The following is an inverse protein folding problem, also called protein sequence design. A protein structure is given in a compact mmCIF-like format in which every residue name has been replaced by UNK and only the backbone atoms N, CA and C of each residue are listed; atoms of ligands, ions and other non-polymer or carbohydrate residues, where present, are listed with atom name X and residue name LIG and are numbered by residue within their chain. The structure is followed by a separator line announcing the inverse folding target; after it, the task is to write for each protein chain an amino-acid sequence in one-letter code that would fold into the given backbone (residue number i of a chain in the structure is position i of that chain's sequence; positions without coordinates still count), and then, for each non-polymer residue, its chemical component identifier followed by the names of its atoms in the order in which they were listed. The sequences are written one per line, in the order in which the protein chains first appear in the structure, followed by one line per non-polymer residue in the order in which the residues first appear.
data_IF_098952015606
#
_entry.id   IF_098952015606
#
_cell.length_a   1.000
_cell.length_b   1.000
_cell.length_c   1.000
_cell.angle_alpha   90.00
_cell.angle_beta   90.00
_cell.angle_gamma   90.00
#
_symmetry.space_group_name_H-M   'P 1'
#
loop_
_entity.id
_entity.type
_entity.pdbx_description
1 polymer ?
#
# COMPACT_ATOMS: atom_id res chain seq x y z
N UNK A 1 -1.18 1.29 0.04
CA UNK A 1 -1.97 2.34 -0.63
C UNK A 1 -0.91 2.71 -1.36
N UNK A 2 -1.19 2.96 -2.75
CA UNK A 2 -0.26 3.41 -4.32
C UNK A 2 0.47 4.95 -3.46
N UNK A 3 1.88 5.10 -3.44
CA UNK A 3 2.35 6.21 -3.28
C UNK A 3 2.72 7.41 -4.43
N UNK A 4 2.36 6.63 -5.25
CA UNK A 4 2.18 7.43 -6.73
C UNK A 4 0.73 8.04 -6.74
N UNK A 5 -0.55 7.39 -6.41
CA UNK A 5 -1.22 8.66 -6.41
C UNK A 5 -1.81 9.39 -5.10
N UNK A 6 -0.43 9.40 -4.41
CA UNK A 6 -0.66 10.77 -3.31
C UNK A 6 0.33 11.54 -3.54
N UNK A 7 1.17 11.46 -4.70
CA UNK A 7 2.16 12.61 -5.38
C UNK A 7 1.48 13.83 -5.93
N UNK A 8 0.53 13.40 -6.22
CA UNK A 8 -0.22 14.49 -7.08
C UNK A 8 -1.16 15.06 -6.23
N UNK A 9 -2.13 14.25 -5.02
CA UNK A 9 -2.70 14.73 -3.91
C UNK A 9 -1.99 16.38 -3.62
N UNK A 10 -0.21 16.05 -2.90
CA UNK A 10 0.26 16.77 -2.35
C UNK A 10 0.50 17.55 -2.90
N UNK A 11 0.88 17.38 -4.29
CA UNK A 11 1.33 18.39 -5.56
C UNK A 11 0.02 19.36 -5.84
N UNK A 12 -0.73 19.34 -5.34
CA UNK A 12 -2.48 19.96 -5.77
C UNK A 12 -2.50 20.91 -4.20
N UNK A 13 -1.65 20.66 -3.15
CA UNK A 13 -1.23 20.99 -2.24
C UNK A 13 -2.38 20.45 -1.01
N UNK A 14 -2.87 19.31 -1.66
CA UNK A 14 -4.29 18.15 -0.88
C UNK A 14 -3.55 17.73 0.43
N UNK A 15 -3.84 16.99 1.69
CA UNK A 15 -3.33 16.63 2.67
C UNK A 15 -3.22 14.84 1.82
N UNK A 16 -1.98 14.39 2.73
CA UNK A 16 -1.50 12.75 2.34
C UNK A 16 -2.57 11.96 3.21
N UNK A 17 -3.15 11.32 2.70
CA UNK A 17 -4.45 10.73 2.93
C UNK A 17 -3.65 8.98 4.02
N UNK A 18 -3.98 8.83 5.14
CA UNK A 18 -3.27 7.54 5.39
C UNK A 18 -3.95 6.87 6.88
N UNK A 19 -4.27 5.82 7.01
CA UNK A 19 -4.74 4.98 7.94
C UNK A 19 -4.43 4.96 9.46
N UNK A 20 -4.90 5.33 10.56
CA UNK A 20 -5.16 5.26 11.99
C UNK A 20 -3.55 6.53 12.41
N UNK A 21 -2.80 6.52 12.66
CA UNK A 21 -1.75 7.20 13.13
C UNK A 21 -0.82 7.28 11.97
N UNK A 22 -0.47 6.61 10.75
CA UNK A 22 -0.01 6.02 9.49
C UNK A 22 1.39 5.22 9.79
N UNK A 23 1.38 4.61 10.86
CA UNK A 23 2.11 3.68 11.51
C UNK A 23 1.63 1.83 11.17
N UNK A 24 0.33 1.93 11.45
CA UNK A 24 0.19 0.45 11.21
C UNK A 24 0.67 -0.42 9.88
N UNK A 25 1.49 -0.35 9.01
CA UNK A 25 1.87 -1.41 7.94
C UNK A 25 3.37 -0.12 7.26
N UNK A 26 4.26 -1.00 7.02
CA UNK A 26 5.32 -0.75 6.10
C UNK A 26 5.82 -1.48 4.90
N UNK A 27 6.32 -0.64 3.72
CA UNK A 27 7.12 -1.26 2.90
C UNK A 27 7.80 -0.51 2.22
N UNK A 28 8.28 -1.23 1.16
CA UNK A 28 9.69 -0.88 0.31
C UNK A 28 9.17 -0.01 -1.03
N UNK A 29 8.98 1.33 -0.95
CA UNK A 29 8.79 1.92 -2.36
C UNK A 29 9.45 1.15 -3.08
N UNK A 30 9.15 1.05 -4.61
CA UNK A 30 9.57 1.12 -6.10
C UNK A 30 8.95 1.62 -7.04
N UNK A 31 10.44 2.42 -7.48
CA UNK A 31 10.06 3.05 -8.81
C UNK A 31 9.30 2.45 -9.89
N UNK A 32 8.05 2.86 -10.62
CA UNK A 32 7.77 2.29 -12.20
C UNK A 32 8.55 1.64 -13.22
N UNK A 33 9.05 2.45 -13.39
CA UNK A 33 10.27 2.14 -13.89
C UNK A 33 11.35 1.19 -13.50
N UNK A 34 11.47 0.59 -11.99
CA UNK A 34 12.28 -0.20 -12.09
C UNK A 34 11.39 -1.44 -11.82
N UNK A 35 10.16 -1.28 -11.12
CA UNK A 35 9.02 -2.86 -11.53
C UNK A 35 9.27 -3.22 -12.70
N UNK A 36 8.91 -2.21 -14.01
CA UNK A 36 8.69 -2.82 -15.13
C UNK A 36 10.17 -3.29 -15.85
N UNK A 37 10.85 -2.62 -15.21
CA UNK A 37 12.33 -3.40 -15.66
C UNK A 37 12.67 -4.58 -15.38
N UNK A 38 12.03 -5.29 -14.01
CA UNK A 38 12.22 -6.28 -12.90
C UNK A 38 11.32 -7.60 -13.47
N UNK A 39 9.89 -6.85 -14.10
CA UNK A 39 8.85 -7.86 -14.73
C UNK A 39 9.13 -8.15 -15.99
N UNK A 40 10.05 -7.47 -17.09
CA UNK A 40 10.86 -7.95 -18.23
C UNK A 40 11.59 -8.46 -18.06
N UNK A 41 12.60 -8.76 -16.97
CA UNK A 41 13.69 -9.76 -16.94
C UNK A 41 12.72 -10.93 -16.36
N UNK A 42 11.87 -10.83 -15.97
CA UNK A 42 11.13 -12.50 -15.49
C UNK A 42 10.89 -13.15 -16.46
N UNK A 43 10.76 -12.24 -18.07
CA UNK A 43 10.32 -13.69 -18.77
C UNK A 43 11.85 -13.73 -19.31
N UNK A 44 12.86 -13.03 -19.47
CA UNK A 44 13.82 -13.32 -20.65
C UNK A 44 15.34 -13.75 -19.57
N UNK A 45 14.96 -14.23 -18.22
CA UNK A 45 16.02 -14.89 -17.36
C UNK A 45 15.49 -15.83 -17.09
N UNK A 46 16.15 -16.88 -17.19
CA UNK A 46 15.81 -18.29 -17.06
C UNK A 46 16.13 -18.55 -15.47
N UNK A 47 16.99 -17.48 -14.82
CA UNK A 47 17.22 -18.16 -13.46
C UNK A 47 15.95 -17.53 -12.39
N UNK A 48 15.23 -16.60 -13.38
CA UNK A 48 14.00 -15.90 -12.48
C UNK A 48 12.97 -17.26 -12.52
N UNK A 49 13.23 -17.86 -13.32
CA UNK A 49 11.91 -18.81 -13.77
C UNK A 49 11.20 -19.64 -12.98
N UNK A 50 9.93 -19.74 -12.55
CA UNK A 50 9.14 -20.25 -11.06
C UNK A 50 9.76 -20.51 -10.31
N UNK A 51 10.32 -18.81 -9.79
CA UNK A 51 10.42 -18.76 -8.32
C UNK A 51 9.36 -18.15 -7.60
N UNK A 52 9.71 -17.78 -6.41
CA UNK A 52 9.14 -16.38 -5.97
C UNK A 52 10.20 -15.72 -5.16
N UNK A 53 9.98 -14.27 -6.02
CA UNK A 53 11.31 -13.01 -5.88
C UNK A 53 10.68 -11.76 -5.42
N UNK A 54 11.32 -11.81 -3.93
CA UNK A 54 11.20 -10.77 -2.94
C UNK A 54 11.54 -9.57 -3.79
N UNK A 55 10.68 -8.41 -4.20
CA UNK A 55 10.88 -6.87 -4.53
C UNK A 55 10.60 -6.12 -4.09
N UNK A 56 11.25 -4.91 -3.83
CA UNK A 56 11.29 -3.22 -2.88
C UNK A 56 12.32 -2.51 -3.43
N UNK A 57 11.40 -1.92 -3.48
CA UNK A 57 12.58 -0.44 -3.96
C UNK A 57 14.00 -0.03 -2.94
N UNK A 58 14.97 0.37 -2.84
CA UNK A 58 16.28 0.63 -2.44
C UNK A 58 15.83 1.16 -0.83
N UNK A 59 16.90 0.90 -0.23
CA UNK A 59 16.56 1.92 1.09
C UNK A 59 15.85 0.68 2.55
N UNK A 60 15.56 1.01 3.63
CA UNK A 60 14.86 0.80 4.74
C UNK A 60 12.81 0.88 4.17
N UNK A 61 12.38 0.21 4.88
CA UNK A 61 11.10 0.27 4.97
C UNK A 61 10.38 1.32 5.46
N UNK A 62 9.62 1.87 4.88
CA UNK A 62 9.03 3.20 5.54
C UNK A 62 7.18 3.21 5.73
N UNK A 63 6.74 3.45 6.67
CA UNK A 63 5.36 3.39 7.13
C UNK A 63 5.18 4.97 5.64
N UNK A 64 3.76 4.71 6.34
CA UNK A 64 2.93 5.96 5.64
C UNK A 64 2.89 7.13 6.05
N UNK A 65 3.58 7.14 7.20
CA UNK A 65 3.58 9.10 7.77
C UNK A 65 5.26 9.00 7.02
N UNK A 66 6.15 8.46 7.41
CA UNK A 66 6.96 8.91 6.74
C UNK A 66 7.28 9.05 4.92
N UNK A 67 6.46 8.49 4.63
CA UNK A 67 6.18 8.66 3.35
C UNK A 67 5.58 9.75 2.57
N UNK A 68 4.80 10.47 3.63
CA UNK A 68 4.18 11.43 3.28
C UNK A 68 5.16 12.54 3.71
N UNK A 69 5.60 12.64 5.13
CA UNK A 69 6.91 13.59 5.69
C UNK A 69 7.83 13.70 4.21
N UNK A 70 8.42 12.68 3.94
CA UNK A 70 9.40 12.78 2.34
C UNK A 70 8.95 13.55 1.31
N UNK A 71 7.80 13.25 1.23
CA UNK A 71 6.98 13.91 -0.13
C UNK A 71 6.41 15.23 0.24
N UNK A 72 5.98 15.86 1.44
CA UNK A 72 5.92 17.50 1.53
C UNK A 72 7.44 17.86 1.75
N UNK A 73 8.23 17.15 1.91
CA UNK A 73 9.85 17.88 2.21
C UNK A 73 10.61 18.08 0.96
N UNK A 74 10.30 17.08 -0.09
CA UNK A 74 10.38 17.11 -1.33
C UNK A 74 10.16 18.14 -2.40
N UNK A 75 8.77 18.58 -1.80
CA UNK A 75 7.89 19.44 -2.66
C UNK A 75 7.79 20.45 -1.70
N UNK A 76 8.96 21.32 -0.93
CA UNK A 76 8.55 22.43 0.32
C UNK A 76 7.51 22.70 0.94
N UNK A 77 6.83 22.03 1.23
CA UNK A 77 5.07 22.14 1.58
C UNK A 77 5.57 21.69 3.17
N UNK A 78 4.28 22.72 3.64
CA UNK A 78 3.96 22.13 5.37
C UNK A 78 3.25 20.65 4.93
N UNK A 79 3.75 19.82 6.18
CA UNK A 79 2.71 18.44 5.95
C UNK A 79 1.70 18.37 6.62
N UNK A 80 0.51 18.08 5.70
CA UNK A 80 -1.15 17.43 5.95
C UNK A 80 -1.39 16.28 5.61
N UNK A 81 -1.81 15.63 6.86
CA UNK A 81 -2.14 14.70 6.51
C UNK A 81 -3.77 14.52 7.17
N UNK A 82 -4.30 13.61 6.15
CA UNK A 82 -5.85 13.18 6.49
C UNK A 82 -6.03 11.84 6.91
N UNK A 83 -5.95 11.77 8.78
CA UNK A 83 -5.92 10.17 8.98
C UNK A 83 -7.26 9.37 9.31
N UNK A 84 -7.48 8.82 8.56
CA UNK A 84 -9.04 7.95 8.12
C UNK A 84 -9.07 6.83 9.36
N UNK A 85 -9.68 6.81 9.98
CA UNK A 85 -9.48 5.45 10.90
C UNK A 85 -10.04 4.44 10.70
N UNK A 86 -9.11 3.22 10.68
CA UNK A 86 -8.72 1.66 9.94
C UNK A 86 -10.55 1.02 10.33
N UNK A 87 -11.21 0.97 11.25
CA UNK A 87 -12.60 0.62 11.55
C UNK A 87 -13.21 1.52 10.48
N UNK A 88 -13.28 2.05 9.70
CA UNK A 88 -14.31 2.44 8.53
C UNK A 88 -14.01 1.52 7.83
N UNK A 89 -13.01 0.67 6.99
CA UNK A 89 -13.03 -0.61 6.51
C UNK A 89 -13.47 -1.50 7.32
N UNK A 90 -13.90 -1.62 8.56
CA UNK A 90 -14.38 -3.20 9.20
C UNK A 90 -15.97 -2.68 8.91
N UNK A 91 -16.35 -1.36 9.21
CA UNK A 91 -18.03 -1.07 8.89
C UNK A 91 -18.23 -1.16 7.41
N UNK A 92 -17.72 -0.91 6.78
CA UNK A 92 -18.19 -1.24 5.16
C UNK A 92 -18.07 -2.62 4.90
N UNK A 93 -17.54 -3.07 4.95
CA UNK A 93 -17.02 -5.00 4.88
C UNK A 93 -18.22 -5.33 5.68
N UNK A 94 -18.66 -5.01 7.09
CA UNK A 94 -19.76 -5.39 8.01
C UNK A 94 -20.95 -5.21 7.41
N UNK A 95 -20.95 -4.29 6.39
CA UNK A 95 -22.36 -4.12 5.79
C UNK A 95 -22.50 -4.90 4.06
N UNK A 96 -21.58 -4.89 3.44
CA UNK A 96 -21.28 -5.59 2.55
C UNK A 96 -21.45 -7.24 2.94
N UNK A 97 -20.70 -7.48 3.91
CA UNK A 97 -20.97 -9.30 4.06
C UNK A 97 -22.83 -9.55 4.48
N UNK A 98 -23.40 -8.10 5.06
CA UNK A 98 -24.74 -7.80 5.65
C UNK A 98 -25.55 -8.23 4.31
N UNK A 99 -25.25 -7.49 3.13
CA UNK A 99 -25.91 -7.42 2.16
C UNK A 99 -25.76 -8.39 0.95
N UNK A 100 -24.55 -9.23 0.81
CA UNK A 100 -24.07 -10.58 0.81
C UNK A 100 -25.17 -11.62 0.92
N UNK A 101 -25.73 -11.74 1.64
CA UNK A 101 -26.47 -12.48 2.40
C UNK A 101 -28.09 -12.65 1.62
N UNK A 102 -28.10 -11.23 1.37
CA UNK A 102 -29.60 -11.47 0.26
C UNK A 102 -29.19 -11.21 -0.87
N UNK A 103 -28.20 -10.49 -1.40
CA UNK A 103 -28.09 -9.98 -2.76
C UNK A 103 -27.18 -11.06 -3.59
N UNK A 104 -26.60 -12.38 -3.97
CA UNK A 104 -25.60 -12.71 -4.40
C UNK A 104 -25.00 -12.46 -4.92
N UNK A 105 -25.30 -10.78 -5.80
CA UNK A 105 -23.96 -10.31 -6.65
C UNK A 105 -23.16 -9.52 -6.27
N UNK A 106 -22.90 -9.35 -4.55
CA UNK A 106 -21.96 -8.38 -3.85
C UNK A 106 -20.95 -9.47 -3.23
N UNK A 107 -20.29 -10.35 -3.27
CA UNK A 107 -19.69 -11.73 -2.59
C UNK A 107 -18.22 -11.01 -3.17
N UNK A 108 -17.88 -10.56 -4.66
CA UNK A 108 -16.47 -9.77 -4.98
C UNK A 108 -15.75 -8.59 -4.32
N UNK A 109 -17.04 -7.64 -4.11
CA UNK A 109 -16.98 -6.62 -3.75
C UNK A 109 -16.46 -6.57 -1.98
N UNK A 110 -17.52 -7.38 -1.52
CA UNK A 110 -17.00 -7.64 -0.52
C UNK A 110 -15.25 -8.24 0.23
N UNK A 111 -14.90 -9.21 -0.61
CA UNK A 111 -13.57 -10.23 -0.38
C UNK A 111 -12.66 -8.87 -0.96
N UNK A 112 -12.88 -7.89 -1.96
CA UNK A 112 -11.83 -7.33 -2.57
C UNK A 112 -11.76 -6.03 -1.57
N UNK A 113 -12.67 -6.03 -0.10
CA UNK A 113 -12.89 -4.68 0.44
C UNK A 113 -11.88 -5.72 1.62
N UNK A 114 -11.79 -6.58 1.88
CA UNK A 114 -11.35 -7.80 3.11
C UNK A 114 -9.68 -7.72 2.15
N UNK A 115 -9.30 -7.75 1.05
CA UNK A 115 -8.26 -7.42 0.57
C UNK A 115 -7.16 -6.21 1.00
N UNK A 116 -8.33 -5.02 0.14
CA UNK A 116 -7.60 -3.85 0.64
C UNK A 116 -7.45 -3.36 1.94
N UNK A 117 -8.33 -4.07 3.34
CA UNK A 117 -8.37 -3.61 4.59
C UNK A 117 -6.79 -4.50 4.94
N UNK A 118 -6.61 -5.48 4.78
CA UNK A 118 -5.62 -6.51 4.61
C UNK A 118 -3.62 -5.15 4.46
N UNK A 119 -4.27 -4.86 3.23
CA UNK A 119 -2.95 -3.85 2.83
C UNK A 119 -2.95 -2.72 3.28
N UNK A 120 -3.78 -2.52 4.01
CA UNK A 120 -3.43 -1.31 4.50
C UNK A 120 -2.98 -1.00 6.27
N UNK A 121 -3.72 -2.15 6.70
CA UNK A 121 -2.98 -2.97 8.36
C UNK A 121 -2.08 -3.59 8.16
N UNK A 122 -1.34 -4.43 7.20
CA UNK A 122 -0.26 -5.52 7.20
C UNK A 122 0.51 -4.92 6.27
N UNK A 123 2.17 -5.14 7.25
CA UNK A 123 3.56 -5.04 6.21
C UNK A 123 3.37 -5.88 5.27
N UNK A 124 3.91 -5.35 3.83
CA UNK A 124 4.63 -6.55 2.33
C UNK A 124 6.19 -6.43 2.50
N UNK A 125 6.57 -6.89 3.55
CA UNK A 125 7.79 -7.09 3.66
C UNK A 125 8.05 -8.58 3.54
N UNK A 126 9.20 -9.30 3.24
CA UNK A 126 10.00 -10.27 3.59
C UNK A 126 10.81 -10.20 4.56
N UNK A 127 10.61 -11.19 5.64
CA UNK A 127 10.65 -11.70 6.96
C UNK A 127 12.72 -11.94 6.42
N UNK A 128 13.90 -10.98 6.81
CA UNK A 128 14.81 -11.65 7.14
C UNK A 128 15.28 -12.32 8.51
N UNK A 129 15.41 -13.20 8.42
CA UNK A 129 15.87 -14.24 9.61
C UNK A 129 17.51 -13.65 10.23
N UNK A 130 18.35 -12.21 9.81
CA UNK A 130 19.35 -11.99 10.18
C UNK A 130 19.08 -10.93 10.62
N UNK A 131 17.94 -10.40 10.95
CA UNK A 131 17.32 -9.22 11.66
C UNK A 131 17.05 -9.25 13.31
N UNK A 132 17.49 -10.20 14.08
CA UNK A 132 16.80 -10.90 15.39
C UNK A 132 17.93 -10.49 16.09
#
# INVERSE_FOLDING_TARGET
MSLGGQVELVKDGKPYVMFGDGKLCTCKPISEEDLASFIADCISCEDKINKILPIGGPGKALTPLEQGELLFKLLGKEPKFLKVPIGMMDFVIGILDFLVKFFFSLGDAAEFRKIGRYYAAESMLVLNPEDE
#
